data_IF_768359332875
#
_entry.id   IF_768359332875
#
_cell.length_a   1.000
_cell.length_b   1.000
_cell.length_c   1.000
_cell.angle_alpha   90.00
_cell.angle_beta   90.00
_cell.angle_gamma   90.00
#
_symmetry.space_group_name_H-M   'P 1'
#
loop_
_entity.id
_entity.type
_entity.pdbx_description
1 polymer ?
#
# COMPACT_ATOMS: atom_id res chain seq x y z
N UNK A 1 -19.55 -0.20 2.86
CA UNK A 1 -20.05 -0.52 2.46
C UNK A 1 -21.04 0.31 2.00
N UNK A 2 -21.27 1.17 2.62
CA UNK A 2 -23.25 1.88 2.43
C UNK A 2 -23.23 2.98 1.76
N UNK A 3 -22.50 3.34 0.72
CA UNK A 3 -22.34 4.40 0.01
C UNK A 3 -22.35 4.01 -1.87
N UNK A 4 -21.82 2.50 -1.82
CA UNK A 4 -21.22 2.15 -3.22
C UNK A 4 -21.94 0.33 -3.52
N UNK A 5 -22.00 -0.24 -2.15
CA UNK A 5 -22.81 -1.40 -2.65
C UNK A 5 -21.52 -2.42 -2.82
N UNK A 6 -21.49 -3.50 -3.05
CA UNK A 6 -20.77 -4.84 -2.82
C UNK A 6 -19.56 -4.14 -4.21
N UNK A 7 -20.06 -3.92 -5.47
CA UNK A 7 -19.57 -3.68 -6.47
C UNK A 7 -18.67 -2.20 -6.59
N UNK A 8 -18.70 -1.41 -5.53
CA UNK A 8 -17.58 -0.38 -4.79
C UNK A 8 -16.81 -1.15 -4.42
N UNK A 9 -16.76 -2.20 -3.33
CA UNK A 9 -15.72 -2.59 -2.38
C UNK A 9 -15.04 -3.68 -3.60
N UNK A 10 -15.39 -4.11 -4.35
CA UNK A 10 -14.51 -4.96 -5.42
C UNK A 10 -13.72 -4.35 -6.62
N UNK A 11 -14.55 -3.38 -6.58
CA UNK A 11 -13.38 -1.90 -7.64
C UNK A 11 -12.14 -1.58 -6.79
N UNK A 12 -12.36 -1.47 -5.30
CA UNK A 12 -11.35 -0.56 -4.06
C UNK A 12 -10.60 -2.18 -4.04
N UNK A 13 -10.51 -3.19 -3.98
CA UNK A 13 -9.93 -4.44 -3.72
C UNK A 13 -9.48 -4.30 -5.17
N UNK A 14 -9.95 -4.66 -6.10
CA UNK A 14 -8.99 -4.47 -7.24
C UNK A 14 -8.17 -3.66 -7.48
N UNK A 15 -8.36 -2.23 -7.39
CA UNK A 15 -7.18 -1.09 -6.84
C UNK A 15 -6.04 -1.38 -6.24
N UNK A 16 -6.19 -1.81 -4.91
CA UNK A 16 -5.10 -1.93 -4.07
C UNK A 16 -4.70 -3.30 -4.24
N UNK A 17 -5.13 -4.48 -4.79
CA UNK A 17 -4.09 -5.41 -5.32
C UNK A 17 -3.22 -5.17 -6.36
N UNK A 18 -3.97 -4.40 -7.64
CA UNK A 18 -2.92 -3.69 -8.52
C UNK A 18 -2.46 -3.24 -8.18
N UNK A 19 -2.02 -1.89 -6.78
CA UNK A 19 -0.87 -1.92 -6.24
C UNK A 19 0.23 -2.13 -5.55
N UNK A 20 -0.71 -3.06 -4.71
CA UNK A 20 0.24 -4.39 -4.34
C UNK A 20 1.25 -4.95 -5.40
N UNK A 21 0.65 -5.66 -6.25
CA UNK A 21 1.23 -6.14 -7.52
C UNK A 21 2.61 -5.02 -8.04
N UNK A 22 1.77 -3.83 -8.37
CA UNK A 22 3.09 -3.09 -8.62
C UNK A 22 4.12 -2.92 -7.86
N UNK A 23 3.70 -2.60 -6.59
CA UNK A 23 5.11 -2.33 -5.46
C UNK A 23 5.92 -4.04 -5.42
N UNK A 24 5.27 -4.89 -5.75
CA UNK A 24 6.07 -6.28 -6.35
C UNK A 24 7.52 -6.30 -6.96
N UNK A 25 6.46 -5.72 -8.21
CA UNK A 25 7.46 -5.63 -9.90
C UNK A 25 8.19 -4.47 -9.29
N UNK A 26 8.31 -3.66 -8.20
CA UNK A 26 9.30 -2.12 -8.22
C UNK A 26 10.43 -2.70 -7.04
N UNK A 27 9.86 -3.84 -6.11
CA UNK A 27 11.07 -4.51 -5.62
C UNK A 27 11.78 -5.66 -6.26
N UNK A 28 10.99 -6.31 -7.27
CA UNK A 28 11.94 -7.30 -7.68
C UNK A 28 13.21 -6.76 -8.93
N UNK A 29 12.48 -5.60 -9.31
CA UNK A 29 13.45 -4.64 -10.12
C UNK A 29 14.92 -3.47 -10.00
N UNK A 30 14.11 -4.03 -8.37
CA UNK A 30 15.41 -3.00 -7.59
C UNK A 30 17.08 -3.66 -7.34
N UNK A 31 17.64 -3.10 -7.85
CA UNK A 31 19.57 -3.88 -7.86
C UNK A 31 19.64 -3.52 -6.44
N UNK A 32 19.54 -2.59 -5.59
CA UNK A 32 20.38 -2.45 -4.37
C UNK A 32 19.48 -3.11 -2.86
N UNK A 33 19.99 -3.88 -2.59
CA UNK A 33 19.30 -4.52 -1.08
C UNK A 33 18.93 -3.55 -0.19
N UNK A 34 19.41 -2.23 -0.17
CA UNK A 34 18.41 -1.24 0.26
C UNK A 34 17.06 -1.11 -0.15
N UNK A 35 17.18 -0.95 -0.88
CA UNK A 35 15.64 -0.06 -1.78
C UNK A 35 14.85 -1.29 -1.85
N UNK A 36 15.32 -2.82 -2.42
CA UNK A 36 14.82 -3.76 -2.40
C UNK A 36 14.06 -3.99 -0.99
N UNK A 37 14.82 -3.91 0.43
CA UNK A 37 13.88 -4.22 1.57
C UNK A 37 12.62 -3.65 1.86
N UNK A 38 13.34 -2.04 1.40
CA UNK A 38 12.32 -0.57 1.73
C UNK A 38 11.07 -0.81 0.85
N UNK A 39 11.31 -1.60 -0.66
CA UNK A 39 10.30 -1.71 -1.01
C UNK A 39 9.22 -2.72 -0.48
N UNK A 40 9.50 -3.75 0.04
CA UNK A 40 8.96 -4.99 0.87
C UNK A 40 8.42 -4.43 2.34
N UNK A 41 9.75 -3.65 2.78
CA UNK A 41 8.66 -2.80 4.02
C UNK A 41 7.27 -1.97 3.05
N UNK A 42 7.32 -1.42 2.54
CA UNK A 42 6.25 -0.55 2.04
C UNK A 42 4.75 -1.28 2.21
N UNK A 43 5.38 -2.81 0.92
CA UNK A 43 4.63 -3.75 0.50
C UNK A 43 3.49 -4.19 1.53
N UNK A 44 4.39 -4.28 2.70
CA UNK A 44 4.21 -5.20 3.95
C UNK A 44 2.97 -4.23 4.78
N UNK A 45 3.27 -3.42 4.73
CA UNK A 45 2.95 -1.93 5.26
C UNK A 45 1.09 -1.57 5.22
N UNK A 46 1.11 -1.73 3.86
CA UNK A 46 -0.21 -1.28 2.73
C UNK A 46 -0.68 -3.15 2.81
N UNK A 47 -0.06 -4.20 3.00
CA UNK A 47 -0.78 -5.41 3.12
C UNK A 47 -1.28 -5.26 4.28
N UNK A 48 -0.52 -4.86 5.02
CA UNK A 48 -1.41 -5.46 6.69
C UNK A 48 -2.82 -4.51 6.94
N UNK A 49 -2.94 -2.99 6.15
CA UNK A 49 -3.28 -2.28 6.31
C UNK A 49 -5.27 -2.46 5.53
N UNK A 50 -4.59 -3.45 5.00
CA UNK A 50 -5.88 -4.03 3.73
C UNK A 50 -6.56 -5.38 4.32
N UNK A 51 -5.32 -6.09 4.67
CA UNK A 51 -6.13 -7.41 5.12
C UNK A 51 -6.73 -7.39 6.68
N UNK A 52 -6.38 -5.97 7.41
CA UNK A 52 -6.79 -5.97 8.97
C UNK A 52 -8.32 -5.25 8.27
N UNK A 53 -8.17 -4.39 7.56
CA UNK A 53 -9.53 -3.90 7.01
C UNK A 53 -10.43 -5.23 6.35
N UNK A 54 -9.83 -5.93 5.39
CA UNK A 54 -11.24 -6.91 5.16
C UNK A 54 -11.46 -8.00 6.03
N UNK A 55 -10.73 -8.01 7.12
CA UNK A 55 -10.89 -8.81 8.32
C UNK A 55 -11.87 -8.27 9.49
N UNK A 56 -11.94 -7.27 10.22
CA UNK A 56 -12.79 -6.23 10.08
C UNK A 56 -14.15 -6.40 9.76
N UNK A 57 -13.97 -6.27 8.47
CA UNK A 57 -15.74 -6.19 7.65
C UNK A 57 -16.27 -7.49 7.13
N UNK A 58 -14.91 -8.71 7.78
CA UNK A 58 -15.62 -10.07 7.24
C UNK A 58 -15.90 -10.32 8.89
N UNK A 59 -15.83 -9.72 10.20
CA UNK A 59 -15.92 -9.69 11.25
C UNK A 59 -14.90 -11.25 12.05
N UNK A 60 -13.72 -11.10 11.11
CA UNK A 60 -12.83 -12.07 11.91
C UNK A 60 -11.65 -11.57 12.75
N UNK A 61 -12.09 -9.88 12.90
CA UNK A 61 -10.89 -9.23 13.92
C UNK A 61 -11.79 -8.55 14.62
N UNK A 62 -11.91 -7.94 15.87
CA UNK A 62 -12.01 -6.64 16.31
C UNK A 62 -11.91 -5.67 15.44
N UNK A 63 -13.09 -4.77 15.79
CA UNK A 63 -12.92 -3.51 15.08
C UNK A 63 -11.80 -2.60 15.72
N UNK A 64 -10.71 -2.21 15.09
CA UNK A 64 -9.29 -1.29 15.28
C UNK A 64 -9.47 -0.19 14.68
N UNK A 65 -10.48 0.12 13.90
CA UNK A 65 -10.18 1.55 13.46
C UNK A 65 -9.29 1.96 12.53
N UNK A 66 -8.74 0.68 11.91
CA UNK A 66 -7.37 1.18 11.02
C UNK A 66 -7.68 1.98 10.22
N UNK A 67 -7.17 3.46 9.25
CA UNK A 67 -7.33 3.80 8.18
C UNK A 67 -6.95 3.17 6.82
N UNK A 68 -8.18 3.10 5.95
CA UNK A 68 -7.33 2.77 4.97
C UNK A 68 -6.61 3.76 3.87
N UNK A 69 -5.64 3.03 4.04
CA UNK A 69 -4.55 4.11 2.81
C UNK A 69 -5.51 4.45 1.76
N UNK A 70 -5.38 5.82 1.50
CA UNK A 70 -5.93 6.60 0.69
C UNK A 70 -7.41 6.63 0.88
N UNK A 71 -8.45 6.05 1.02
CA UNK A 71 -9.66 6.66 1.25
C UNK A 71 -10.20 6.47 2.71
N UNK A 72 -9.63 6.43 3.50
CA UNK A 72 -10.15 7.18 5.42
C UNK A 72 -10.04 8.43 5.06
N UNK A 73 -11.32 8.93 6.21
CA UNK A 73 -10.71 10.37 6.02
C UNK A 73 -9.60 10.12 7.78
N UNK A 74 -8.20 11.12 7.33
CA UNK A 74 -7.08 10.94 8.23
C UNK A 74 -6.26 11.37 7.52
N UNK A 75 -6.42 12.96 7.45
CA UNK A 75 -5.29 13.79 6.95
C UNK A 75 -3.50 13.19 7.00
N UNK A 76 -3.38 13.19 8.45
CA UNK A 76 -2.19 11.95 8.88
C UNK A 76 -1.21 11.23 8.26
N UNK A 77 -2.94 10.28 8.24
CA UNK A 77 -2.35 8.48 7.34
C UNK A 77 -2.44 9.37 5.94
N UNK A 78 -3.30 10.24 5.30
CA UNK A 78 -2.74 10.40 4.11
C UNK A 78 -1.54 11.05 3.60
N UNK A 79 -0.68 11.22 4.54
CA UNK A 79 0.47 12.02 4.38
C UNK A 79 1.40 10.89 4.68
N UNK A 80 1.23 10.36 5.65
CA UNK A 80 2.31 9.64 5.87
C UNK A 80 2.34 8.12 4.87
N UNK A 81 0.82 7.70 4.29
CA UNK A 81 1.21 6.55 3.20
C UNK A 81 1.99 7.58 2.14
N UNK A 82 1.82 9.31 1.38
CA UNK A 82 2.08 9.48 0.31
C UNK A 82 3.69 9.93 0.35
N UNK A 83 4.16 10.24 1.54
CA UNK A 83 5.47 10.00 2.06
C UNK A 83 5.97 8.90 1.62
N UNK A 84 5.66 7.75 1.83
CA UNK A 84 5.83 6.49 2.31
C UNK A 84 6.66 5.87 0.49
N UNK A 85 5.28 6.09 -0.14
CA UNK A 85 5.22 5.94 -1.59
C UNK A 85 6.21 6.65 -2.42
N UNK A 86 6.30 8.35 -2.17
CA UNK A 86 6.59 9.12 -2.92
C UNK A 86 8.74 8.73 -2.38
N UNK A 87 8.77 8.16 -0.84
CA UNK A 87 10.29 7.99 -1.28
C UNK A 87 10.63 6.46 -1.88
N UNK A 88 9.27 5.65 -1.93
CA UNK A 88 10.02 4.04 -2.84
C UNK A 88 9.65 4.74 -4.58
N UNK A 89 9.37 5.84 -4.78
CA UNK A 89 9.30 6.00 -6.40
C UNK A 89 10.12 6.86 -6.89
N UNK A 90 11.24 7.52 -5.28
CA UNK A 90 12.43 8.26 -5.47
C UNK A 90 13.34 7.13 -5.69
N UNK A 91 13.40 5.85 -4.69
CA UNK A 91 14.23 4.90 -4.90
C UNK A 91 14.39 4.42 -6.18
N UNK A 92 13.35 4.51 -7.01
CA UNK A 92 12.59 3.10 -8.19
C UNK A 92 13.73 4.56 -9.06
N UNK A 93 13.28 5.15 -8.94
CA UNK A 93 14.14 6.47 -10.16
C UNK A 93 15.75 6.75 -9.81
N UNK A 94 15.93 6.27 -9.17
CA UNK A 94 17.41 6.14 -8.34
C UNK A 94 18.04 5.13 -8.82
N UNK A 95 17.47 4.29 -9.29
CA UNK A 95 17.93 2.56 -9.50
C UNK A 95 18.95 2.98 -10.81
N UNK A 96 18.91 3.75 -11.25
CA UNK A 96 19.73 3.41 -12.18
C UNK A 96 21.15 4.68 -12.17
N UNK A 97 21.04 5.96 -11.05
CA UNK A 97 22.34 6.19 -10.79
C UNK A 97 23.41 5.63 -9.99
N UNK A 98 22.86 4.36 -9.20
CA UNK A 98 23.93 4.00 -8.62
C UNK A 98 25.26 3.40 -9.22
N UNK A 99 25.19 3.56 -11.01
CA UNK A 99 25.84 2.85 -12.02
C UNK A 99 27.10 4.06 -12.28
N UNK A 100 27.35 5.39 -11.83
CA UNK A 100 27.98 6.22 -11.99
C UNK A 100 29.26 6.90 -10.90
#
# INVERSE_FOLDING_TARGET
GEGFGFLGSMILLGLYLTLLLKIINIAERQRSTFSRVYAYGVLSVFFFHIAVNISMTIGLAPVIGIPLPFISYGGTALLTFTILLAILVRLDADRQMVLR
#
